data_IF_777851372422
#
_entry.id   IF_777851372422
#
_cell.length_a   1.000
_cell.length_b   1.000
_cell.length_c   1.000
_cell.angle_alpha   90.00
_cell.angle_beta   90.00
_cell.angle_gamma   90.00
#
_symmetry.space_group_name_H-M   'P 1'
#
loop_
_entity.id
_entity.type
_entity.pdbx_description
1 polymer ?
#
# COMPACT_ATOMS: atom_id res chain seq x y z
N UNK A 1 9.42 -22.61 18.19
CA UNK A 1 8.12 -22.15 17.47
C UNK A 1 8.63 -21.26 16.55
N UNK A 2 8.35 -21.35 15.30
CA UNK A 2 8.47 -21.50 13.89
C UNK A 2 8.21 -20.51 13.33
N UNK A 3 9.13 -19.40 12.99
CA UNK A 3 8.54 -18.05 12.67
C UNK A 3 7.93 -18.09 11.30
N UNK A 4 7.42 -19.49 10.64
CA UNK A 4 7.28 -19.65 9.11
C UNK A 4 5.69 -19.30 9.35
N UNK A 5 4.88 -19.24 10.10
CA UNK A 5 3.03 -18.76 9.80
C UNK A 5 2.81 -18.15 9.37
N UNK A 6 3.09 -16.88 8.95
CA UNK A 6 2.72 -15.48 8.55
C UNK A 6 3.04 -15.16 7.09
N UNK A 7 2.14 -15.92 5.96
CA UNK A 7 2.20 -15.20 4.85
C UNK A 7 1.56 -16.69 4.24
N UNK A 8 0.77 -16.09 3.42
CA UNK A 8 0.33 -17.67 2.29
C UNK A 8 1.21 -17.69 1.60
N UNK A 9 1.97 -18.15 0.93
CA UNK A 9 3.04 -18.22 0.65
C UNK A 9 3.25 -18.61 -1.29
N UNK A 10 1.75 -19.06 -1.59
CA UNK A 10 1.33 -19.06 -2.68
C UNK A 10 -0.17 -18.48 -3.33
N UNK A 11 0.16 -17.29 -2.72
CA UNK A 11 -1.01 -16.40 -3.60
C UNK A 11 -0.23 -16.08 -5.05
N UNK A 12 -1.07 -16.49 -6.00
CA UNK A 12 -0.34 -16.17 -7.15
C UNK A 12 -0.58 -14.96 -8.10
N UNK A 13 -1.36 -14.03 -7.39
CA UNK A 13 -1.17 -12.90 -7.46
C UNK A 13 -2.64 -12.45 -8.42
N UNK A 14 -3.18 -11.18 -8.60
CA UNK A 14 -4.40 -11.14 -9.17
C UNK A 14 -4.14 -10.79 -11.13
N UNK A 15 -2.55 -11.01 -11.32
CA UNK A 15 -2.32 -10.91 -12.92
C UNK A 15 -1.98 -12.12 -13.21
N UNK A 16 -1.62 -13.53 -12.10
CA UNK A 16 -1.37 -14.53 -13.22
C UNK A 16 -2.71 -15.36 -13.76
N UNK A 17 -2.26 -16.41 -14.54
CA UNK A 17 -3.40 -16.87 -15.38
C UNK A 17 -4.12 -18.23 -14.14
N UNK A 18 -3.63 -18.18 -13.22
CA UNK A 18 -4.16 -18.88 -11.95
C UNK A 18 -4.59 -18.30 -11.05
N UNK A 19 -4.93 -16.99 -11.14
CA UNK A 19 -5.61 -16.37 -10.21
C UNK A 19 -6.43 -16.65 -10.00
N UNK A 20 -7.41 -17.13 -8.81
CA UNK A 20 -8.82 -17.35 -8.67
C UNK A 20 -8.81 -19.32 -8.76
N UNK A 21 -7.66 -20.02 -9.01
CA UNK A 21 -7.84 -21.40 -9.82
C UNK A 21 -7.06 -22.19 -9.38
N UNK A 22 -6.16 -21.64 -8.24
CA UNK A 22 -5.27 -22.65 -7.39
C UNK A 22 -4.93 -22.65 -6.35
N UNK A 23 -5.00 -23.92 -5.75
CA UNK A 23 -5.13 -24.43 -4.82
C UNK A 23 -5.57 -22.71 -3.32
N UNK A 24 -4.28 -22.30 -3.59
CA UNK A 24 -4.16 -21.40 -2.75
C UNK A 24 -5.16 -20.57 -2.53
N UNK A 25 -6.30 -20.44 -3.97
CA UNK A 25 -7.13 -19.45 -3.78
C UNK A 25 -8.10 -20.01 -2.97
N UNK A 26 -8.46 -21.12 -2.89
CA UNK A 26 -9.50 -22.22 -2.00
C UNK A 26 -9.64 -21.29 -0.65
N UNK A 27 -11.15 -20.71 -0.88
CA UNK A 27 -11.91 -20.27 0.43
C UNK A 27 -11.31 -18.89 0.70
N UNK A 28 -10.32 -18.30 -0.33
CA UNK A 28 -10.11 -17.02 -0.31
C UNK A 28 -11.59 -15.69 -0.84
N UNK A 29 -11.73 -15.07 0.42
CA UNK A 29 -13.18 -14.02 0.05
C UNK A 29 -12.89 -13.63 -1.18
N UNK A 30 -12.08 -12.95 -2.24
CA UNK A 30 -12.10 -12.78 -3.38
C UNK A 30 -11.81 -13.87 -4.49
N UNK A 31 -12.17 -15.01 -4.11
CA UNK A 31 -11.78 -16.03 -5.57
C UNK A 31 -12.28 -15.53 -6.47
N UNK A 32 -14.11 -15.41 -6.25
CA UNK A 32 -14.28 -15.28 -8.34
C UNK A 32 -14.18 -13.76 -8.17
N UNK A 33 -13.83 -12.83 -8.24
CA UNK A 33 -13.17 -12.10 -8.79
C UNK A 33 -11.92 -12.17 -9.30
N UNK A 34 -11.16 -13.07 -8.48
CA UNK A 34 -9.88 -13.25 -9.30
C UNK A 34 -10.06 -14.14 -10.42
N UNK A 35 -10.87 -14.93 -10.62
CA UNK A 35 -11.15 -16.07 -11.56
C UNK A 35 -11.62 -15.17 -12.70
N UNK A 36 -12.48 -14.51 -12.30
CA UNK A 36 -13.45 -13.41 -13.88
C UNK A 36 -11.83 -12.72 -14.76
N UNK A 37 -10.55 -12.20 -13.59
CA UNK A 37 -9.91 -11.73 -14.34
C UNK A 37 -10.00 -10.37 -14.40
N UNK A 38 -11.15 -9.64 -13.66
CA UNK A 38 -11.40 -8.66 -13.65
C UNK A 38 -10.25 -7.53 -13.04
N UNK A 39 -9.51 -8.26 -11.91
CA UNK A 39 -8.59 -7.80 -11.05
C UNK A 39 -7.01 -7.96 -12.11
N UNK A 40 -7.47 -8.07 -13.38
CA UNK A 40 -5.88 -8.74 -13.70
C UNK A 40 -5.58 -6.95 -14.73
N UNK A 41 -6.83 -6.30 -15.01
CA UNK A 41 -6.90 -5.24 -15.72
C UNK A 41 -5.80 -3.95 -14.93
N UNK A 42 -5.38 -2.94 -14.97
CA UNK A 42 -5.12 -1.65 -14.78
C UNK A 42 -6.19 -1.18 -14.33
N UNK A 43 -6.57 -0.88 -12.94
CA UNK A 43 -7.44 0.00 -12.27
C UNK A 43 -6.88 1.58 -12.78
N UNK A 44 -8.13 1.98 -13.30
CA UNK A 44 -8.70 3.13 -14.02
C UNK A 44 -7.84 4.29 -13.09
N UNK A 45 -8.32 4.39 -11.90
CA UNK A 45 -7.45 4.85 -10.84
C UNK A 45 -6.09 5.18 -10.77
N UNK A 46 -5.06 4.09 -11.74
CA UNK A 46 -3.53 4.47 -11.29
C UNK A 46 -3.34 5.89 -11.81
N UNK A 47 -3.80 6.15 -12.94
CA UNK A 47 -3.70 7.55 -13.60
C UNK A 47 -3.67 8.39 -13.06
N UNK A 48 -5.07 8.58 -11.94
CA UNK A 48 -5.61 9.64 -11.19
C UNK A 48 -5.06 9.81 -10.14
N UNK A 49 -4.11 8.54 -9.69
CA UNK A 49 -3.78 8.67 -8.26
C UNK A 49 -1.96 8.99 -8.39
N UNK A 50 -1.47 8.80 -9.61
CA UNK A 50 -0.66 9.15 -10.14
C UNK A 50 -0.36 10.23 -10.99
N UNK A 51 -1.36 11.33 -10.88
CA UNK A 51 -1.52 12.90 -11.31
C UNK A 51 -1.81 13.26 -10.20
N UNK A 52 -2.50 13.18 -9.03
CA UNK A 52 -2.80 13.59 -7.55
C UNK A 52 -1.05 13.53 -6.98
N UNK A 53 -0.22 12.34 -7.03
CA UNK A 53 0.75 12.11 -6.50
C UNK A 53 1.97 12.76 -7.20
N UNK A 54 1.36 13.49 -7.92
CA UNK A 54 3.33 13.98 -9.15
C UNK A 54 4.27 14.73 -8.36
N UNK A 55 3.43 15.76 -7.86
CA UNK A 55 4.18 16.62 -6.70
C UNK A 55 4.75 16.24 -5.42
N UNK A 56 4.49 14.96 -4.70
CA UNK A 56 4.78 14.47 -3.85
C UNK A 56 6.18 14.12 -4.09
N UNK A 57 7.34 14.74 -3.37
CA UNK A 57 8.71 14.55 -3.76
C UNK A 57 8.88 13.40 -2.72
N UNK A 58 8.80 12.81 -1.81
CA UNK A 58 8.85 11.62 -0.81
C UNK A 58 6.96 10.84 -0.34
N UNK A 59 7.61 9.95 -0.93
CA UNK A 59 6.48 8.81 -0.69
C UNK A 59 6.93 7.54 0.20
N UNK A 60 6.53 7.93 1.17
CA UNK A 60 7.01 6.71 2.30
C UNK A 60 5.93 5.92 2.68
N UNK A 61 6.03 4.31 2.76
CA UNK A 61 5.16 3.18 3.31
C UNK A 61 5.61 2.55 4.73
N UNK A 62 5.04 2.84 5.39
CA UNK A 62 4.97 1.94 6.66
C UNK A 62 4.62 1.28 7.00
N UNK A 63 5.83 -0.25 6.69
CA UNK A 63 4.97 -1.61 7.16
C UNK A 63 5.42 -2.93 7.91
N UNK A 64 4.55 -3.44 8.62
CA UNK A 64 5.30 -4.39 9.29
C UNK A 64 3.70 -5.33 10.01
N UNK A 65 4.27 -6.51 10.87
CA UNK A 65 3.57 -7.13 11.14
C UNK A 65 2.05 -7.02 11.29
N UNK A 66 1.34 -8.16 12.20
CA UNK A 66 -0.15 -8.12 12.39
C UNK A 66 -0.06 -7.88 13.58
N UNK A 67 -0.91 -6.54 14.19
CA UNK A 67 -1.70 -6.55 15.44
C UNK A 67 -0.86 -5.86 16.22
N UNK A 68 -0.98 -4.42 17.08
CA UNK A 68 0.06 -4.03 18.01
C UNK A 68 1.18 -3.76 17.81
N UNK A 69 1.89 -3.95 16.56
CA UNK A 69 3.30 -3.64 16.25
C UNK A 69 3.67 -2.04 16.65
N UNK A 70 2.63 -0.99 16.59
CA UNK A 70 3.06 0.37 16.34
C UNK A 70 3.10 1.04 15.26
N UNK A 71 3.03 0.64 14.16
CA UNK A 71 2.66 0.59 13.13
C UNK A 71 2.10 2.53 13.12
N UNK A 72 1.10 2.66 13.28
CA UNK A 72 0.37 4.13 13.16
C UNK A 72 0.99 4.81 14.50
N UNK A 73 1.37 4.30 15.24
CA UNK A 73 2.51 5.20 16.59
C UNK A 73 4.09 6.02 15.50
N UNK A 74 4.08 5.12 14.82
CA UNK A 74 5.65 5.35 14.56
C UNK A 74 4.95 6.22 13.18
N UNK A 75 4.19 6.23 12.29
CA UNK A 75 3.39 7.05 11.18
C UNK A 75 3.71 8.02 11.65
N UNK A 76 2.53 8.47 13.04
CA UNK A 76 2.02 9.43 13.56
C UNK A 76 3.25 10.47 14.43
N UNK A 77 4.56 9.62 14.65
CA UNK A 77 5.43 10.64 15.38
C UNK A 77 6.54 10.88 14.18
N UNK A 78 6.63 10.14 13.01
CA UNK A 78 7.62 10.45 12.01
C UNK A 78 6.81 11.38 11.00
N UNK A 79 5.45 11.57 10.77
CA UNK A 79 4.70 13.16 10.38
C UNK A 79 5.02 14.19 11.27
N UNK A 80 4.57 14.15 12.89
CA UNK A 80 5.24 15.43 13.42
C UNK A 80 6.49 15.65 13.75
N UNK A 81 7.59 15.16 13.39
CA UNK A 81 8.67 15.12 13.70
C UNK A 81 9.25 16.18 12.09
N UNK A 82 8.55 15.45 11.29
CA UNK A 82 9.00 15.62 9.71
C UNK A 82 8.30 17.27 9.54
N UNK A 83 7.14 17.70 10.23
CA UNK A 83 6.21 18.48 9.99
C UNK A 83 7.40 20.01 11.20
N UNK A 84 8.07 19.41 12.08
CA UNK A 84 8.52 20.34 12.78
C UNK A 84 10.14 20.78 12.47
N UNK A 85 10.73 19.66 11.34
CA UNK A 85 11.79 19.81 11.13
C UNK A 85 11.63 20.95 9.80
N UNK A 86 10.71 20.79 8.92
CA UNK A 86 10.13 21.90 7.51
C UNK A 86 9.38 23.04 8.13
N UNK A 87 8.76 23.38 8.69
CA UNK A 87 7.48 24.16 9.28
C UNK A 87 6.84 25.13 8.10
N UNK A 88 7.67 25.45 6.69
CA UNK A 88 7.17 26.27 5.92
C UNK A 88 6.50 25.31 4.30
N UNK A 89 7.27 24.10 4.76
CA UNK A 89 6.71 23.15 4.00
C UNK A 89 5.28 22.86 3.54
N UNK A 90 4.34 22.72 4.59
CA UNK A 90 2.65 23.16 3.93
C UNK A 90 2.31 24.63 3.70
N UNK A 91 3.64 25.28 4.12
CA UNK A 91 3.06 27.01 3.67
C UNK A 91 2.12 26.98 1.79
N UNK A 92 0.98 27.14 1.84
CA UNK A 92 0.72 27.77 0.37
C UNK A 92 1.33 28.81 0.10
N UNK A 93 2.15 30.09 0.19
CA UNK A 93 2.53 30.78 0.20
C UNK A 93 3.66 30.31 -0.94
N UNK A 94 4.01 30.70 -2.04
CA UNK A 94 5.14 29.92 -3.07
C UNK A 94 6.17 30.57 -3.14
N UNK A 95 6.22 31.39 -2.45
CA UNK A 95 8.00 32.22 -1.96
C UNK A 95 8.73 32.10 -0.93
N UNK A 96 7.66 31.24 -0.06
CA UNK A 96 8.03 30.34 1.31
C UNK A 96 8.11 29.05 0.93
N UNK A 97 7.80 28.45 0.61
CA UNK A 97 8.11 27.10 0.02
C UNK A 97 9.46 26.76 -0.63
N UNK A 98 10.08 25.46 -0.21
CA UNK A 98 11.72 25.14 -0.27
C UNK A 98 11.41 24.45 -2.25
#
# INVERSE_FOLDING_TARGET
MNVNKILDTDCPGTGSEDAGKASACAGCPNQNICASGVAAGPDPAIELIKSRLSNVKHKILVLSGKGGVGKSTVTSLLGHMLAKQNPNMNDRNPEKSP
#
